data_IF_435617104207
#
_entry.id   IF_435617104207
#
_cell.length_a   1.000
_cell.length_b   1.000
_cell.length_c   1.000
_cell.angle_alpha   90.00
_cell.angle_beta   90.00
_cell.angle_gamma   90.00
#
_symmetry.space_group_name_H-M   'P 1'
#
loop_
_entity.id
_entity.type
_entity.pdbx_description
1 polymer ?
#
# COMPACT_ATOMS: atom_id res chain seq x y z
N UNK A 1 16.33 -5.03 -4.97
CA UNK A 1 15.88 -3.50 -4.75
C UNK A 1 14.67 -3.45 -5.40
N UNK A 2 13.74 -4.74 -6.04
CA UNK A 2 12.64 -4.41 -6.19
C UNK A 2 11.77 -3.89 -5.22
N UNK A 3 11.76 -4.46 -4.26
CA UNK A 3 10.76 -4.39 -2.66
C UNK A 3 10.37 -3.05 -2.53
N UNK A 4 11.37 -2.56 -2.89
CA UNK A 4 11.41 -0.68 -2.74
C UNK A 4 9.96 0.13 -2.64
N UNK A 5 10.05 0.09 -4.35
CA UNK A 5 8.84 0.49 -4.82
C UNK A 5 7.63 0.12 -4.35
N UNK A 6 7.21 -1.19 -4.07
CA UNK A 6 5.79 -1.73 -3.43
C UNK A 6 5.84 -1.18 -1.83
N UNK A 7 6.58 -1.05 -1.05
CA UNK A 7 6.78 -0.25 0.17
C UNK A 7 6.37 1.37 0.14
N UNK A 8 7.28 1.97 -0.80
CA UNK A 8 7.16 3.45 -1.01
C UNK A 8 5.47 3.86 -1.22
N UNK A 9 5.21 2.86 -2.24
CA UNK A 9 3.48 3.04 -2.77
C UNK A 9 2.71 2.91 -1.42
N UNK A 10 2.99 1.64 -0.69
CA UNK A 10 2.30 1.28 0.28
C UNK A 10 1.69 2.77 1.71
N UNK A 11 2.99 3.56 1.57
CA UNK A 11 3.18 4.50 2.52
C UNK A 11 2.29 5.67 1.49
N UNK A 12 2.19 5.77 0.42
CA UNK A 12 1.43 6.85 -0.14
C UNK A 12 0.05 6.74 -0.55
N UNK A 13 0.12 5.08 -0.52
CA UNK A 13 -1.85 4.97 -0.34
C UNK A 13 -2.43 5.12 1.14
N UNK A 14 -1.35 4.48 2.02
CA UNK A 14 -1.61 5.29 3.13
C UNK A 14 -2.15 6.80 3.33
N UNK A 15 -0.96 7.53 2.79
CA UNK A 15 -1.15 8.51 3.07
C UNK A 15 -2.72 9.42 2.29
N UNK A 16 -2.82 9.39 1.45
CA UNK A 16 -4.26 9.09 0.08
C UNK A 16 -5.16 9.15 1.01
N UNK A 17 -4.92 7.84 1.33
CA UNK A 17 -6.79 6.89 2.20
C UNK A 17 -6.75 7.80 3.14
N UNK A 18 -6.00 8.69 3.90
CA UNK A 18 -6.42 9.59 5.09
C UNK A 18 -7.50 10.65 4.85
N UNK A 19 -7.62 11.31 3.44
CA UNK A 19 -8.36 12.29 3.00
C UNK A 19 -9.60 11.62 2.85
N UNK A 20 -10.03 10.46 2.54
CA UNK A 20 -10.90 9.37 2.60
C UNK A 20 -12.09 9.71 3.80
N UNK A 21 -13.20 9.26 3.63
CA UNK A 21 -14.42 8.96 4.46
C UNK A 21 -14.27 7.28 4.79
N UNK A 22 -14.38 6.88 5.86
CA UNK A 22 -14.16 5.34 6.27
C UNK A 22 -14.51 4.49 5.57
N UNK A 23 -15.68 4.77 5.11
CA UNK A 23 -16.70 3.56 4.22
C UNK A 23 -16.22 3.86 3.01
N UNK A 24 -15.59 4.53 2.65
CA UNK A 24 -14.68 4.70 1.44
C UNK A 24 -13.24 3.59 1.61
N UNK A 25 -13.32 4.21 2.58
CA UNK A 25 -11.54 3.60 2.80
C UNK A 25 -11.73 2.22 2.55
N UNK A 26 -12.99 1.45 3.03
CA UNK A 26 -12.96 -0.36 3.07
C UNK A 26 -12.85 -0.92 1.78
N UNK A 27 -12.98 0.19 0.68
CA UNK A 27 -13.33 -0.56 -0.56
C UNK A 27 -12.19 0.11 -1.58
N UNK A 28 -11.80 1.62 -1.34
CA UNK A 28 -10.90 2.42 -2.24
C UNK A 28 -9.91 1.65 -1.67
N UNK A 29 -9.32 0.99 -0.53
CA UNK A 29 -7.68 0.98 -0.27
C UNK A 29 -7.59 -0.88 -0.09
N UNK A 30 -8.29 -1.31 -0.45
CA UNK A 30 -7.68 -2.83 -1.46
C UNK A 30 -7.33 -2.64 -2.44
N UNK A 31 -8.62 -1.90 -3.50
CA UNK A 31 -8.34 -2.06 -5.07
C UNK A 31 -7.12 -0.38 -5.17
N UNK A 32 -6.92 -0.06 -4.17
CA UNK A 32 -5.52 1.08 -4.58
C UNK A 32 -4.12 0.38 -4.34
N UNK A 33 -4.17 -0.63 -2.97
CA UNK A 33 -3.08 -1.63 -3.08
C UNK A 33 -2.97 -2.18 -4.21
N UNK A 34 -3.90 -2.56 -4.42
CA UNK A 34 -3.77 -4.12 -5.98
C UNK A 34 -3.23 -3.19 -7.23
N UNK A 35 -3.48 -1.78 -7.45
CA UNK A 35 -3.30 -1.06 -8.86
C UNK A 35 -1.96 -0.58 -8.16
N UNK A 36 -1.70 -0.13 -7.29
CA UNK A 36 -0.04 0.19 -7.05
C UNK A 36 0.92 -1.35 -6.90
N UNK A 37 0.61 -2.58 -6.28
CA UNK A 37 1.14 -3.14 -6.95
C UNK A 37 1.49 -3.74 -8.32
N UNK A 38 0.61 -3.56 -8.87
CA UNK A 38 0.33 -3.79 -10.17
C UNK A 38 1.44 -3.19 -11.02
N UNK A 39 1.65 -1.50 -10.55
CA UNK A 39 2.96 -0.72 -11.25
C UNK A 39 3.94 -0.66 -10.59
N UNK A 40 3.84 -1.54 -9.29
CA UNK A 40 5.27 -1.59 -8.91
C UNK A 40 6.02 -2.60 -9.70
N UNK A 41 4.90 -4.01 -9.69
CA UNK A 41 5.60 -5.04 -10.39
C UNK A 41 6.12 -4.63 -12.15
N UNK A 42 5.35 -4.02 -12.77
CA UNK A 42 5.41 -3.34 -14.05
C UNK A 42 6.89 -2.25 -13.85
N UNK A 43 6.92 -1.41 -12.74
CA UNK A 43 8.11 -0.58 -13.42
C UNK A 43 9.27 -1.46 -12.84
N UNK A 44 9.27 -2.69 -12.06
CA UNK A 44 10.74 -3.51 -11.84
C UNK A 44 10.58 -4.71 -13.43
N UNK A 45 9.90 -4.55 -14.70
CA UNK A 45 10.01 -5.45 -15.61
C UNK A 45 9.53 -6.42 -15.50
N UNK A 46 8.98 -6.65 -14.32
CA UNK A 46 8.53 -8.66 -13.60
C UNK A 46 6.96 -8.91 -14.49
N UNK A 47 6.59 -7.84 -14.89
CA UNK A 47 5.60 -7.88 -16.16
C UNK A 47 5.66 -8.72 -17.38
N UNK A 48 6.86 -9.00 -17.76
CA UNK A 48 7.38 -9.86 -18.76
C UNK A 48 8.03 -11.15 -18.52
N UNK A 49 7.52 -11.33 -17.13
CA UNK A 49 8.08 -13.03 -16.54
C UNK A 49 6.74 -13.96 -16.75
N UNK A 50 7.03 -14.83 -17.19
CA UNK A 50 5.62 -16.16 -17.05
C UNK A 50 4.71 -16.45 -15.42
N UNK A 51 5.96 -15.75 -14.41
CA UNK A 51 5.23 -15.62 -13.48
C UNK A 51 4.96 -14.37 -12.97
N UNK A 52 4.83 -13.40 -13.95
CA UNK A 52 3.97 -12.03 -13.52
C UNK A 52 2.89 -11.64 -12.35
N UNK A 53 2.14 -12.93 -12.56
CA UNK A 53 0.85 -13.23 -11.51
C UNK A 53 1.08 -13.38 -10.32
N UNK A 54 2.72 -13.79 -9.52
CA UNK A 54 3.28 -13.86 -8.50
C UNK A 54 3.85 -12.89 -7.84
N UNK A 55 4.36 -12.62 -8.45
CA UNK A 55 5.12 -10.88 -9.08
C UNK A 55 4.21 -9.46 -8.07
N UNK A 56 3.22 -9.69 -9.25
CA UNK A 56 1.53 -8.75 -8.95
C UNK A 56 1.25 -8.58 -7.76
N UNK A 57 0.98 -10.15 -7.69
CA UNK A 57 0.21 -10.05 -6.07
C UNK A 57 1.13 -10.78 -4.75
N UNK A 58 2.36 -10.74 -5.15
CA UNK A 58 3.44 -10.23 -3.69
C UNK A 58 3.85 -8.51 -3.77
N UNK A 59 3.70 -8.19 -4.56
CA UNK A 59 3.71 -6.84 -4.70
C UNK A 59 2.51 -6.10 -4.47
N UNK A 60 1.18 -6.49 -4.45
CA UNK A 60 0.49 -5.69 -3.82
C UNK A 60 -0.06 -6.15 -2.48
N UNK A 61 0.66 -7.14 -2.01
CA UNK A 61 0.51 -7.55 -0.32
C UNK A 61 1.31 -6.77 0.28
N UNK A 62 2.42 -6.26 -0.58
CA UNK A 62 4.11 -5.48 0.15
C UNK A 62 3.21 -3.67 -0.01
N UNK A 63 2.45 -3.53 -0.67
CA UNK A 63 1.67 -2.39 -0.64
C UNK A 63 0.70 -2.24 0.11
N UNK A 64 -0.29 -3.03 0.75
CA UNK A 64 -1.49 -3.25 1.64
C UNK A 64 -0.52 -3.52 3.29
N UNK A 65 0.41 -4.28 2.99
CA UNK A 65 1.24 -4.43 4.57
C UNK A 65 1.65 -2.82 4.79
N UNK A 66 2.23 -2.65 4.23
CA UNK A 66 2.95 -0.68 4.44
C UNK A 66 2.36 0.09 4.28
N UNK A 67 0.60 0.06 3.48
CA UNK A 67 -0.36 0.75 4.16
C UNK A 67 -0.46 0.95 5.29
N UNK A 68 -1.09 -0.26 5.47
CA UNK A 68 -1.70 -0.64 7.30
C UNK A 68 -0.48 -0.37 8.23
N UNK A 69 0.65 -0.64 7.90
CA UNK A 69 1.21 0.21 9.44
C UNK A 69 1.57 1.13 9.29
N UNK A 70 1.89 2.29 7.86
CA UNK A 70 1.36 3.45 7.84
C UNK A 70 0.31 4.01 8.79
N UNK A 71 -1.00 3.37 8.25
CA UNK A 71 -1.88 4.09 8.85
C UNK A 71 -2.67 3.37 10.33
N UNK A 72 -1.57 2.66 11.19
CA UNK A 72 -1.68 1.86 12.23
C UNK A 72 -0.78 3.18 13.29
N UNK A 73 0.91 3.31 12.29
CA UNK A 73 1.64 4.23 13.09
C UNK A 73 1.13 5.52 13.34
N UNK A 74 0.53 6.21 12.70
CA UNK A 74 -0.44 7.47 12.42
C UNK A 74 -1.12 7.54 13.55
N UNK A 75 -2.00 6.12 13.37
CA UNK A 75 -3.26 6.42 14.51
C UNK A 75 -2.89 6.48 15.89
N UNK A 76 -1.93 5.72 16.33
CA UNK A 76 -1.09 5.63 17.56
C UNK A 76 -0.45 6.63 17.89
N UNK A 77 0.00 7.64 16.85
CA UNK A 77 0.85 9.02 17.21
C UNK A 77 -0.46 9.93 17.83
N UNK A 78 -1.72 9.74 16.56
CA UNK A 78 -2.52 10.67 17.16
C UNK A 78 -3.26 10.77 18.21
N UNK A 79 -3.20 9.08 18.70
CA UNK A 79 -4.19 8.87 20.33
C UNK A 79 -2.68 9.23 21.28
N UNK A 80 -1.35 8.98 21.05
CA UNK A 80 -0.75 9.59 22.32
C UNK A 80 -1.06 11.35 22.57
N UNK A 81 -0.74 11.69 21.50
CA UNK A 81 -0.91 13.12 21.83
C UNK A 81 -2.54 14.17 22.55
N UNK A 82 -3.59 12.90 22.05
CA UNK A 82 -4.54 13.47 22.95
C UNK A 82 -4.60 13.32 24.26
N UNK A 83 -3.80 12.23 24.88
CA UNK A 83 -3.37 12.01 26.36
C UNK A 83 -2.37 12.80 26.55
N UNK A 84 -1.57 13.62 26.19
CA UNK A 84 -0.43 14.39 26.24
C UNK A 84 -1.00 15.93 26.68
#
# INVERSE_FOLDING_TARGET
MGEFLPVLFGVIVAGVSQALPLRARAVVFPATCVLAGALASGINGELADGAWMLFVSFDALLVWAAAAVTLAVAWMVRHQRALS
#
